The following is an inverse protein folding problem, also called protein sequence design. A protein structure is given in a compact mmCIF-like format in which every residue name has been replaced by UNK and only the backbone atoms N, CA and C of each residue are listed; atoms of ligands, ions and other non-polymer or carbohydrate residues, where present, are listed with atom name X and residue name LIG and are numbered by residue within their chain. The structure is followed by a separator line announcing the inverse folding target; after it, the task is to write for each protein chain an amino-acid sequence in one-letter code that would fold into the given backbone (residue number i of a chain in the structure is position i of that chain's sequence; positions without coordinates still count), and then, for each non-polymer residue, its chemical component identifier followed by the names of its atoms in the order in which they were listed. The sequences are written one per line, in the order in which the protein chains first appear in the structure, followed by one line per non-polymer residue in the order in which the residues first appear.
data_IF_851307197047
#
_entry.id   IF_851307197047
#
_cell.length_a   1.000
_cell.length_b   1.000
_cell.length_c   1.000
_cell.angle_alpha   90.00
_cell.angle_beta   90.00
_cell.angle_gamma   90.00
#
_symmetry.space_group_name_H-M   'P 1'
#
loop_
_entity.id
_entity.type
_entity.pdbx_description
1 polymer ?
#
# COMPACT_ATOMS: atom_id res chain seq x y z
N UNK A 1 -15.28 -13.50 -2.78
CA UNK A 1 -14.50 -12.02 -1.90
C UNK A 1 -13.19 -12.82 -1.49
N UNK A 2 -11.84 -12.18 -1.70
CA UNK A 2 -10.58 -12.61 -0.63
C UNK A 2 -9.86 -11.30 -0.14
N UNK A 3 -9.74 -11.23 0.70
CA UNK A 3 -8.44 -10.69 1.74
C UNK A 3 -7.63 -10.96 1.68
N UNK A 4 -6.17 -10.75 0.63
CA UNK A 4 -5.32 -10.94 0.67
C UNK A 4 -4.10 -10.54 1.66
N UNK A 5 -3.65 -11.37 2.14
CA UNK A 5 -2.55 -10.72 3.26
C UNK A 5 -0.84 -11.75 2.95
N UNK A 6 -0.36 -10.03 2.54
CA UNK A 6 0.83 -9.91 1.68
C UNK A 6 1.73 -10.04 2.76
N UNK A 7 2.86 -11.28 2.38
CA UNK A 7 3.70 -11.20 3.01
C UNK A 7 4.96 -11.94 2.18
N UNK A 8 6.20 -11.66 3.26
CA UNK A 8 7.35 -11.95 2.43
C UNK A 8 8.50 -12.92 3.35
N UNK A 9 7.86 -13.24 4.01
CA UNK A 9 8.09 -14.78 4.94
C UNK A 9 6.83 -15.81 5.78
N UNK A 10 7.15 -17.09 6.37
CA UNK A 10 6.31 -17.44 7.36
C UNK A 10 6.14 -16.99 8.53
N UNK A 11 4.82 -16.61 8.41
CA UNK A 11 3.99 -16.24 10.06
C UNK A 11 3.48 -16.43 10.63
N UNK A 12 2.89 -16.15 11.77
CA UNK A 12 2.02 -16.42 12.31
C UNK A 12 0.46 -16.16 12.29
N UNK A 13 -0.36 -16.99 10.95
CA UNK A 13 -1.86 -16.47 11.09
C UNK A 13 -2.59 -16.01 12.29
N UNK A 14 -2.60 -14.81 12.75
CA UNK A 14 -3.64 -14.75 13.54
C UNK A 14 -5.36 -14.93 13.27
N UNK A 15 -5.26 -14.23 12.04
CA UNK A 15 -6.77 -14.20 11.79
C UNK A 15 -7.28 -15.74 10.71
N UNK A 16 -7.70 -16.90 11.41
CA UNK A 16 -7.88 -18.09 10.75
C UNK A 16 -9.41 -18.46 9.67
N UNK A 17 -9.85 -16.65 9.11
CA UNK A 17 -11.15 -16.29 8.32
C UNK A 17 -10.83 -16.70 7.56
N UNK A 18 -11.78 -17.72 6.61
CA UNK A 18 -11.82 -18.55 5.11
C UNK A 18 -11.52 -17.13 4.17
N UNK A 19 -11.53 -15.77 4.30
CA UNK A 19 -11.58 -14.82 3.33
C UNK A 19 -10.50 -14.31 3.65
N UNK A 20 -9.54 -14.45 4.40
CA UNK A 20 -7.89 -14.23 4.66
C UNK A 20 -7.21 -15.36 3.94
N UNK A 21 -6.57 -14.73 2.88
CA UNK A 21 -5.45 -15.44 2.13
C UNK A 21 -4.33 -15.17 2.09
N UNK A 22 -3.42 -15.71 2.44
CA UNK A 22 -1.82 -15.63 2.70
C UNK A 22 -1.60 -15.46 1.12
N UNK A 23 -0.26 -14.39 0.40
CA UNK A 23 0.06 -14.35 -0.52
C UNK A 23 1.65 -14.15 -0.39
N UNK A 24 2.80 -15.22 -0.95
CA UNK A 24 3.77 -15.17 -0.72
C UNK A 24 4.68 -14.31 -1.71
N UNK A 25 5.09 -12.96 -1.64
CA UNK A 25 5.55 -11.64 -2.94
C UNK A 25 7.08 -12.19 -2.87
N UNK A 26 7.15 -11.38 -3.90
CA UNK A 26 8.73 -11.96 -4.35
C UNK A 26 9.00 -13.65 -4.31
N UNK A 27 8.39 -14.32 -4.60
CA UNK A 27 8.36 -15.67 -4.67
C UNK A 27 9.32 -16.34 -5.91
N UNK A 28 9.43 -15.53 -6.79
CA UNK A 28 10.40 -15.65 -7.89
C UNK A 28 11.99 -14.95 -7.21
N UNK A 29 12.36 -14.92 -6.31
CA UNK A 29 13.61 -14.19 -5.54
C UNK A 29 13.76 -15.57 -4.27
N UNK A 30 13.10 -15.58 -3.61
CA UNK A 30 13.34 -16.64 -2.56
C UNK A 30 12.05 -17.76 -3.02
N UNK A 31 13.16 -18.72 -2.49
CA UNK A 31 12.13 -19.91 -2.41
C UNK A 31 11.99 -20.10 -0.83
N UNK A 32 10.21 -20.10 -0.29
CA UNK A 32 10.08 -20.29 0.69
C UNK A 32 9.15 -21.49 0.83
N UNK A 33 9.59 -22.87 1.98
CA UNK A 33 8.69 -23.65 1.98
C UNK A 33 7.33 -23.24 2.90
N UNK A 34 6.04 -22.85 1.73
CA UNK A 34 4.86 -22.50 2.46
C UNK A 34 4.11 -22.68 2.17
N UNK A 35 2.80 -23.19 2.36
CA UNK A 35 1.37 -23.77 1.68
C UNK A 35 1.13 -22.48 1.18
N UNK A 36 1.80 -21.12 0.97
CA UNK A 36 0.57 -20.30 0.59
C UNK A 36 0.40 -19.78 -1.30
N UNK A 37 -0.34 -18.87 -1.16
CA UNK A 37 -0.68 -18.64 -2.61
C UNK A 37 0.83 -17.50 -3.22
N UNK A 38 1.51 -17.79 -4.24
CA UNK A 38 2.90 -17.42 -4.13
C UNK A 38 2.61 -16.27 -5.89
N UNK A 39 3.08 -15.32 -5.94
CA UNK A 39 3.00 -14.10 -6.43
C UNK A 39 3.67 -14.29 -8.23
N UNK A 40 4.58 -15.49 -8.01
CA UNK A 40 4.48 -16.18 -9.15
C UNK A 40 3.75 -17.37 -9.93
N UNK A 41 2.80 -17.88 -9.08
CA UNK A 41 2.16 -18.74 -9.31
C UNK A 41 1.29 -19.10 -10.39
N UNK A 42 1.48 -17.83 -11.26
CA UNK A 42 0.89 -17.51 -13.11
C UNK A 42 1.39 -17.16 -13.64
N UNK A 43 1.76 -16.87 -14.99
CA UNK A 43 2.28 -16.06 -15.55
C UNK A 43 1.45 -14.84 -16.09
N UNK A 44 1.66 -13.73 -16.65
CA UNK A 44 1.51 -12.83 -16.15
C UNK A 44 1.73 -11.99 -14.07
N UNK A 45 3.01 -11.79 -13.81
CA UNK A 45 3.45 -11.39 -13.25
C UNK A 45 4.87 -10.14 -12.89
N UNK A 46 4.61 -9.80 -12.00
CA UNK A 46 6.39 -9.33 -11.66
C UNK A 46 7.00 -9.44 -10.45
N UNK A 47 7.33 -10.57 -9.47
CA UNK A 47 7.28 -11.68 -8.77
C UNK A 47 9.05 -10.48 -8.37
N UNK A 48 9.51 -10.75 -9.60
CA UNK A 48 11.40 -10.94 -9.58
C UNK A 48 11.51 -9.38 -9.80
N UNK A 49 10.36 -8.51 -9.38
CA UNK A 49 10.68 -6.66 -9.07
C UNK A 49 10.31 -6.78 -7.39
N UNK A 50 9.98 -7.75 -7.05
CA UNK A 50 10.12 -7.75 -5.25
C UNK A 50 10.68 -6.84 -4.60
N UNK A 51 12.10 -6.48 -5.00
CA UNK A 51 12.88 -5.70 -4.37
C UNK A 51 13.22 -4.00 -4.70
N UNK A 52 12.24 -3.82 -5.32
CA UNK A 52 11.64 -2.62 -5.40
C UNK A 52 10.41 -1.71 -5.63
N UNK A 53 9.23 -3.24 -5.96
CA UNK A 53 8.12 -3.00 -5.89
C UNK A 53 7.35 -3.72 -4.51
N UNK A 54 7.92 -4.40 -3.57
CA UNK A 54 7.54 -4.79 -2.38
C UNK A 54 6.19 -5.78 -2.51
N UNK A 55 5.20 -5.28 -1.43
CA UNK A 55 3.87 -5.29 -1.97
C UNK A 55 3.10 -5.13 -3.16
N UNK A 56 3.53 -4.87 -3.81
CA UNK A 56 3.17 -4.29 -4.88
C UNK A 56 3.22 -5.47 -6.04
N UNK A 57 3.95 -6.39 -5.97
CA UNK A 57 3.93 -7.55 -6.60
C UNK A 57 3.05 -8.73 -6.39
N UNK A 58 2.21 -8.67 -5.23
CA UNK A 58 1.23 -9.48 -4.87
C UNK A 58 0.20 -8.26 -5.14
N UNK A 59 -0.19 -7.22 -5.23
CA UNK A 59 -1.12 -6.27 -5.79
C UNK A 59 -1.48 -6.42 -7.49
N UNK A 60 -0.24 -6.32 -8.03
CA UNK A 60 -0.31 -6.33 -9.43
C UNK A 60 -0.50 -7.91 -9.59
N UNK A 61 -0.32 -9.30 -9.08
CA UNK A 61 -0.64 -10.60 -9.10
C UNK A 61 -2.25 -10.63 -9.04
N UNK A 62 -2.76 -9.84 -7.96
CA UNK A 62 -4.04 -10.08 -7.46
C UNK A 62 -5.11 -9.43 -8.70
N UNK A 63 -4.13 -8.34 -9.25
CA UNK A 63 -5.32 -7.80 -10.52
C UNK A 63 -5.82 -8.01 -11.56
N UNK A 64 -4.23 -8.88 -12.05
CA UNK A 64 -4.06 -10.06 -12.91
C UNK A 64 -4.96 -11.50 -12.95
N UNK A 65 -5.23 -11.89 -12.10
CA UNK A 65 -5.56 -13.20 -11.33
C UNK A 65 -6.54 -13.44 -10.91
N UNK A 66 -7.25 -12.47 -9.73
CA UNK A 66 -8.49 -13.18 -8.78
C UNK A 66 -9.35 -12.52 -9.58
N UNK A 67 -9.89 -13.41 -9.47
CA UNK A 67 -11.72 -13.08 -9.68
C UNK A 67 -13.03 -13.19 -8.99
N UNK A 68 -12.33 -12.84 -7.58
CA UNK A 68 -13.59 -12.36 -7.09
C UNK A 68 -14.47 -11.36 -7.05
N UNK A 69 -15.45 -11.18 -6.67
CA UNK A 69 -16.48 -10.12 -6.71
C UNK A 69 -15.51 -8.52 -5.95
N UNK A 70 -15.27 -8.97 -4.39
CA UNK A 70 -14.40 -8.12 -4.12
C UNK A 70 -13.27 -8.67 -3.51
N UNK A 71 -12.37 -7.37 -3.88
CA UNK A 71 -10.48 -7.63 -3.25
C UNK A 71 -10.11 -6.80 -1.93
N UNK A 72 -9.81 -7.36 -1.49
CA UNK A 72 -8.61 -6.43 -0.62
C UNK A 72 -7.39 -6.67 -0.42
N UNK A 73 -6.49 -6.02 0.51
CA UNK A 73 -5.18 -5.96 0.67
C UNK A 73 -4.78 -5.47 2.08
N UNK A 74 -4.33 -6.80 2.34
CA UNK A 74 -3.72 -6.19 4.22
C UNK A 74 -2.49 -6.90 4.22
N UNK A 75 -1.49 -6.53 5.03
CA UNK A 75 0.07 -6.85 5.72
C UNK A 75 -0.25 -8.12 6.65
N UNK A 76 0.46 -9.16 6.74
CA UNK A 76 0.96 -10.17 7.50
C UNK A 76 0.68 -9.24 8.86
N UNK A 77 1.37 -8.65 9.18
CA UNK A 77 1.36 -7.86 10.90
C UNK A 77 0.29 -6.67 10.97
N UNK A 78 -0.50 -6.70 9.81
CA UNK A 78 -1.75 -5.43 9.49
C UNK A 78 -2.96 -5.75 9.25
N UNK A 79 -3.89 -5.68 10.24
CA UNK A 79 -5.22 -6.31 9.87
C UNK A 79 -6.13 -5.05 9.85
N UNK A 80 -7.33 -4.77 9.03
CA UNK A 80 -8.33 -4.00 9.50
C UNK A 80 -9.15 -4.54 10.82
N UNK A 81 -9.53 -3.62 11.50
CA UNK A 81 -9.98 -4.47 12.76
C UNK A 81 -11.12 -3.02 13.33
N UNK A 82 -11.97 -4.15 14.00
CA UNK A 82 -13.27 -2.93 15.13
C UNK A 82 -12.36 -2.48 15.85
N UNK A 83 -11.07 -2.85 16.50
CA UNK A 83 -10.21 -2.02 17.62
C UNK A 83 -8.95 -1.82 16.92
N UNK A 84 -7.92 -1.32 17.48
CA UNK A 84 -6.71 -0.62 17.49
C UNK A 84 -6.00 -1.76 18.68
N UNK A 85 -6.54 -1.87 19.47
CA UNK A 85 -5.84 -2.49 21.05
C UNK A 85 -6.15 -3.70 20.88
N UNK A 86 -6.73 -4.61 20.33
CA UNK A 86 -6.64 -6.21 20.62
C UNK A 86 -7.17 -6.71 18.86
N UNK A 87 -7.00 -7.38 18.31
CA UNK A 87 -7.20 -8.31 17.19
C UNK A 87 -8.82 -8.39 16.69
N UNK A 88 -9.67 -8.02 16.16
CA UNK A 88 -10.91 -7.96 15.87
C UNK A 88 -11.35 -8.07 14.32
N UNK A 89 -10.54 -8.52 13.89
CA UNK A 89 -10.65 -8.28 12.25
C UNK A 89 -11.88 -8.44 11.23
N UNK A 90 -12.17 -8.09 10.44
CA UNK A 90 -13.38 -7.74 9.50
C UNK A 90 -13.72 -8.61 9.24
N UNK A 91 -14.73 -9.46 9.29
CA UNK A 91 -15.57 -10.59 8.59
C UNK A 91 -16.13 -10.01 6.87
N UNK A 92 -16.53 -11.15 6.65
CA UNK A 92 -17.17 -11.01 5.21
C UNK A 92 -18.52 -10.47 5.25
N UNK A 93 -19.76 -10.53 6.24
CA UNK A 93 -20.62 -9.85 6.29
C UNK A 93 -20.58 -8.31 6.63
N UNK A 94 -19.02 -8.18 7.22
CA UNK A 94 -18.86 -6.55 7.81
C UNK A 94 -18.70 -6.09 6.82
N UNK A 95 -17.80 -6.35 5.54
CA UNK A 95 -16.95 -5.83 4.59
C UNK A 95 -18.34 -5.87 3.93
N UNK A 96 -18.83 -6.42 3.46
CA UNK A 96 -20.03 -6.37 2.51
C UNK A 96 -21.38 -5.21 2.99
N UNK A 97 -21.55 -5.30 4.25
CA UNK A 97 -22.16 -4.17 4.47
C UNK A 97 -21.75 -2.96 4.58
N UNK A 98 -20.44 -2.73 4.32
CA UNK A 98 -19.64 -1.36 4.55
C UNK A 98 -19.40 -0.83 3.66
N UNK A 99 -19.46 -1.46 2.28
CA UNK A 99 -18.95 -1.94 0.90
C UNK A 99 -20.90 -1.12 -0.10
N UNK A 100 -21.74 -2.07 0.76
CA UNK A 100 -23.25 -1.36 0.40
C UNK A 100 -23.41 0.00 0.47
N UNK A 101 -22.44 0.85 1.27
CA UNK A 101 -22.40 2.46 1.57
C UNK A 101 -21.47 3.27 1.08
N UNK A 102 -20.05 2.71 1.10
CA UNK A 102 -18.94 2.83 0.83
C UNK A 102 -18.56 2.44 -0.54
N UNK A 103 -17.85 3.26 -1.34
CA UNK A 103 -16.65 2.60 -2.00
C UNK A 103 -15.45 1.52 -2.24
N UNK A 104 -15.01 2.30 -1.16
CA UNK A 104 -13.58 1.73 -0.69
C UNK A 104 -13.23 1.33 1.12
N UNK A 105 -12.60 0.69 1.78
CA UNK A 105 -12.50 0.14 2.98
C UNK A 105 -11.24 0.64 2.90
N UNK A 106 -10.24 2.04 3.77
CA UNK A 106 -8.81 1.81 3.50
C UNK A 106 -8.52 2.43 5.26
N UNK A 107 -7.12 1.87 5.46
CA UNK A 107 -6.96 2.48 7.06
C UNK A 107 -7.18 3.96 7.47
N UNK A 108 -7.71 3.96 8.94
CA UNK A 108 -7.83 5.40 9.49
C UNK A 108 -6.86 5.98 9.15
N UNK A 109 -6.85 7.75 8.40
CA UNK A 109 -5.81 8.62 8.54
C UNK A 109 -4.96 8.74 10.06
N UNK A 110 -3.78 9.12 9.93
CA UNK A 110 -2.56 9.64 11.57
C UNK A 110 -2.36 10.63 11.34
N UNK A 111 -2.82 11.63 12.10
CA UNK A 111 -2.25 12.96 12.07
C UNK A 111 -1.27 13.49 12.19
N UNK A 112 -0.84 12.05 12.73
CA UNK A 112 1.07 12.44 12.96
C UNK A 112 2.26 11.82 11.45
N UNK A 113 1.14 11.20 10.44
CA UNK A 113 1.52 10.87 9.47
C UNK A 113 2.77 10.98 9.00
N UNK A 114 2.54 12.74 8.59
CA UNK A 114 4.10 13.29 8.02
C UNK A 114 4.70 14.38 8.42
N UNK A 115 4.40 13.78 10.25
CA UNK A 115 5.39 14.72 11.26
C UNK A 115 5.25 16.06 10.94
N UNK A 116 4.19 16.76 10.49
CA UNK A 116 3.91 18.07 10.75
C UNK A 116 3.97 19.28 9.39
N UNK A 117 4.84 17.97 8.06
CA UNK A 117 5.17 18.26 7.08
C UNK A 117 3.87 18.19 5.85
N UNK A 118 3.81 18.48 4.78
CA UNK A 118 2.97 17.96 4.12
C UNK A 118 3.68 17.10 3.47
N UNK A 119 2.70 16.00 2.59
CA UNK A 119 2.99 14.71 1.32
C UNK A 119 4.36 15.20 0.70
N UNK A 120 3.71 16.21 -0.18
CA UNK A 120 5.34 16.67 -0.85
C UNK A 120 6.86 16.51 0.19
N UNK A 121 6.90 17.20 0.99
CA UNK A 121 7.91 17.85 1.94
C UNK A 121 8.59 16.32 2.49
N UNK A 122 7.16 15.76 3.12
CA UNK A 122 7.57 14.46 3.56
C UNK A 122 8.50 13.59 2.60
N UNK A 123 8.07 13.41 1.83
CA UNK A 123 8.11 12.25 0.62
C UNK A 123 9.90 12.53 0.31
N UNK A 124 10.51 13.96 -0.47
CA UNK A 124 11.54 15.13 -0.20
C UNK A 124 12.33 14.37 0.99
N UNK A 125 11.85 14.92 2.33
CA UNK A 125 12.84 14.23 3.63
C UNK A 125 13.62 12.97 3.70
N UNK A 126 12.76 12.26 3.18
CA UNK A 126 13.09 10.71 3.02
C UNK A 126 12.70 9.63 2.02
N UNK A 127 13.06 10.30 0.91
CA UNK A 127 13.13 9.84 -0.41
C UNK A 127 13.49 10.77 -1.44
N UNK A 128 14.16 10.70 -2.31
CA UNK A 128 14.54 11.43 -3.78
C UNK A 128 13.89 12.34 -4.45
N UNK A 129 13.12 13.76 -4.25
CA UNK A 129 12.31 14.53 -4.77
C UNK A 129 12.02 14.40 -6.18
N UNK A 130 13.22 14.22 -6.93
CA UNK A 130 13.23 13.93 -8.25
C UNK A 130 12.39 12.77 -9.04
N UNK A 131 12.00 11.36 -7.91
CA UNK A 131 10.93 10.93 -8.15
C UNK A 131 9.76 11.32 -8.21
N UNK A 132 9.68 11.88 -7.19
CA UNK A 132 8.06 13.17 -7.33
C UNK A 132 7.75 13.95 -8.71
N UNK A 133 8.80 14.50 -8.65
CA UNK A 133 8.67 15.51 -9.93
C UNK A 133 8.64 14.33 -11.06
N UNK A 134 9.30 13.45 -11.13
CA UNK A 134 8.89 12.40 -12.93
C UNK A 134 7.85 12.11 -12.55
N UNK A 135 7.40 11.49 -11.11
CA UNK A 135 5.76 11.30 -11.29
C UNK A 135 5.05 12.01 -11.57
N UNK A 136 5.19 13.25 -11.47
CA UNK A 136 3.90 14.40 -11.60
C UNK A 136 4.11 14.87 -13.45
N UNK A 137 5.45 14.75 -13.50
CA UNK A 137 5.69 14.63 -15.15
C UNK A 137 5.21 13.28 -16.13
N UNK A 138 4.86 12.01 -15.36
CA UNK A 138 4.13 10.54 -16.02
C UNK A 138 2.66 11.25 -15.92
N UNK A 139 2.30 11.54 -14.68
CA UNK A 139 0.59 11.86 -14.79
C UNK A 139 0.09 13.25 -15.75
N UNK A 140 0.91 14.10 -16.07
CA UNK A 140 0.81 15.39 -17.21
C UNK A 140 0.89 14.93 -18.45
N UNK A 141 1.82 13.76 -18.64
CA UNK A 141 1.82 13.17 -20.12
C UNK A 141 0.61 12.23 -20.22
N UNK A 142 0.38 11.36 -19.80
CA UNK A 142 -0.28 9.68 -19.42
C UNK A 142 -1.55 10.24 -18.98
N UNK A 143 -2.01 10.96 -18.01
CA UNK A 143 -3.29 10.68 -17.53
C UNK A 143 -3.54 12.22 -16.60
N UNK A 144 -3.25 13.66 -17.78
CA UNK A 144 -4.04 14.48 -16.84
C UNK A 144 -4.94 14.69 -16.74
N UNK A 145 -5.50 14.47 -16.40
CA UNK A 145 -6.94 14.82 -15.62
C UNK A 145 -6.83 14.40 -14.22
N UNK A 146 -5.68 14.11 -13.15
CA UNK A 146 -5.37 14.02 -12.45
C UNK A 146 -3.84 14.73 -11.85
N UNK A 147 -3.64 15.92 -12.67
CA UNK A 147 -2.47 16.67 -12.54
C UNK A 147 -2.90 17.82 -10.97
N UNK A 148 -4.12 18.02 -11.34
CA UNK A 148 -4.88 18.89 -9.91
C UNK A 148 -4.95 17.90 -8.76
N UNK A 149 -5.32 16.86 -8.97
CA UNK A 149 -5.71 15.94 -7.37
C UNK A 149 -4.25 15.52 -7.01
N UNK A 150 -3.10 15.51 -7.90
CA UNK A 150 -1.56 15.12 -7.76
C UNK A 150 -1.52 16.76 -6.78
N UNK A 151 -1.50 17.55 -7.40
CA UNK A 151 -0.73 18.86 -6.61
C UNK A 151 -1.62 19.46 -5.34
N UNK A 152 -2.88 18.70 -5.88
CA UNK A 152 -4.03 18.98 -4.57
C UNK A 152 -3.41 17.96 -3.10
N UNK A 153 -2.83 16.66 -3.55
CA UNK A 153 -2.09 15.95 -2.23
C UNK A 153 -0.74 16.26 -2.12
N UNK A 154 0.17 16.93 -3.02
CA UNK A 154 1.47 17.59 -2.70
C UNK A 154 1.39 18.60 -1.37
N UNK A 155 0.02 18.89 -0.85
CA UNK A 155 0.05 19.98 -0.18
C UNK A 155 -0.95 19.34 1.46
N UNK A 156 -1.32 17.70 1.20
CA UNK A 156 -1.80 17.55 2.27
C UNK A 156 -1.16 17.16 3.17
N UNK A 157 -1.45 16.97 4.70
CA UNK A 157 -0.86 16.61 5.88
C UNK A 157 -0.57 15.39 6.33
N UNK A 158 -1.89 14.64 5.80
CA UNK A 158 -2.31 13.50 6.49
C UNK A 158 -2.76 12.75 4.74
N UNK A 159 -2.43 11.21 4.88
CA UNK A 159 -3.26 10.36 3.90
C UNK A 159 -3.35 9.09 4.07
N UNK A 160 -3.66 7.96 3.54
CA UNK A 160 -3.62 6.69 3.34
C UNK A 160 -2.46 6.32 3.22
N UNK A 161 -2.11 5.60 4.23
CA UNK A 161 -0.80 4.29 4.42
C UNK A 161 -0.97 3.07 4.01
N UNK A 162 0.04 2.03 3.99
CA UNK A 162 0.46 0.63 3.08
C UNK A 162 -0.14 0.27 2.34
N UNK A 163 -0.39 1.03 1.45
CA UNK A 163 -0.95 -0.11 0.25
C UNK A 163 -2.38 -0.86 0.76
N UNK A 164 -3.26 -0.77 1.59
CA UNK A 164 -3.95 -1.77 2.15
C UNK A 164 -5.33 -1.23 1.61
N UNK A 165 -6.00 -1.72 1.50
CA UNK A 165 -7.35 -1.30 1.06
C UNK A 165 -8.76 -2.43 0.45
N UNK A 166 -9.80 -2.05 0.89
CA UNK A 166 -10.75 -3.56 0.63
C UNK A 166 -12.02 -2.43 -0.34
N UNK A 167 -11.84 -2.96 -1.54
CA UNK A 167 -13.21 -3.06 -2.59
C UNK A 167 -13.62 -3.50 -3.32
N UNK A 168 -14.56 -3.13 -4.34
CA UNK A 168 -14.93 -4.19 -5.67
C UNK A 168 -13.96 -4.23 -6.52
N UNK A 169 -14.27 -5.48 -7.15
CA UNK A 169 -13.31 -5.99 -7.85
C UNK A 169 -12.92 -5.04 -9.03
N UNK A 170 -13.81 -4.51 -10.07
CA UNK A 170 -13.76 -3.45 -10.45
C UNK A 170 -12.97 -2.12 -10.48
N UNK A 171 -13.49 -1.40 -9.46
CA UNK A 171 -12.78 -0.50 -8.60
C UNK A 171 -10.97 -1.07 -8.83
N UNK A 172 -10.88 -2.39 -8.11
CA UNK A 172 -9.55 -2.28 -8.00
C UNK A 172 -8.69 -2.37 -9.21
N UNK A 173 -9.48 -2.69 -10.31
CA UNK A 173 -8.67 -3.15 -11.42
C UNK A 173 -8.57 -1.67 -12.79
N UNK A 174 -9.44 -0.97 -12.00
CA UNK A 174 -9.12 0.30 -12.75
C UNK A 174 -7.89 1.21 -12.09
N UNK A 175 -7.83 0.96 -10.32
CA UNK A 175 -6.94 1.37 -9.85
C UNK A 175 -5.47 0.83 -10.17
N UNK A 176 -5.68 -0.09 -10.19
CA UNK A 176 -4.07 -1.31 -10.55
C UNK A 176 -3.91 -0.94 -12.17
N UNK A 177 -4.93 -0.30 -13.07
CA UNK A 177 -4.39 -0.57 -14.52
C UNK A 177 -3.95 1.51 -14.56
N UNK A 178 -4.36 2.27 -13.56
CA UNK A 178 -3.69 3.39 -13.54
C UNK A 178 -2.57 3.30 -13.25
N UNK A 179 -2.28 2.90 -11.78
CA UNK A 179 -0.84 3.03 -10.62
C UNK A 179 -0.32 2.34 -11.82
N UNK A 180 0.16 1.27 -12.27
CA UNK A 180 0.89 -0.07 -12.66
C UNK A 180 1.00 0.97 -14.03
N UNK A 181 0.36 1.79 -14.68
CA UNK A 181 0.74 2.53 -15.58
C UNK A 181 1.59 3.46 -15.58
N UNK A 182 1.21 4.24 -14.71
CA UNK A 182 2.52 5.30 -13.86
C UNK A 182 3.47 4.46 -13.80
N UNK A 183 3.68 3.15 -12.69
CA UNK A 183 5.04 3.22 -11.76
C UNK A 183 5.80 2.45 -12.97
N UNK A 184 5.16 1.65 -13.84
CA UNK A 184 6.00 1.03 -14.88
C UNK A 184 6.62 2.18 -15.91
N UNK A 185 6.35 3.53 -16.45
CA UNK A 185 6.98 4.71 -17.03
C UNK A 185 7.86 5.12 -16.12
N UNK A 186 7.82 5.40 -14.63
CA UNK A 186 8.72 5.85 -13.40
C UNK A 186 10.04 4.62 -13.38
N UNK A 187 9.71 3.55 -13.77
CA UNK A 187 11.01 2.55 -13.46
C UNK A 187 11.68 2.66 -14.66
N UNK A 188 11.61 3.16 -15.87
CA UNK A 188 12.33 3.57 -16.84
C UNK A 188 12.96 4.94 -16.85
N UNK A 189 12.65 5.64 -15.68
CA UNK A 189 13.20 6.57 -15.51
C UNK A 189 13.86 6.78 -14.49
N UNK A 190 14.27 6.01 -14.02
CA UNK A 190 14.45 6.17 -12.12
C UNK A 190 15.60 5.25 -11.96
N UNK A 191 16.88 5.05 -11.96
CA UNK A 191 18.39 4.05 -11.48
C UNK A 191 18.13 4.30 -10.13
N UNK A 192 17.46 3.07 -9.67
CA UNK A 192 17.44 2.41 -8.35
C UNK A 192 18.88 2.17 -7.76
N UNK A 193 20.07 1.12 -8.90
CA UNK A 193 21.53 1.29 -8.34
C UNK A 193 22.03 2.61 -7.24
N UNK A 194 21.14 4.47 -7.46
CA UNK A 194 22.29 5.05 -7.23
C UNK A 194 21.63 5.20 -5.47
N UNK A 195 20.84 4.36 -5.02
CA UNK A 195 19.62 4.23 -3.59
C UNK A 195 20.27 3.14 -2.62
N UNK A 196 20.35 3.74 -1.87
CA UNK A 196 20.31 2.93 -0.43
C UNK A 196 19.47 2.12 -0.58
N UNK A 197 19.51 0.80 0.55
CA UNK A 197 18.58 -0.98 0.48
C UNK A 197 17.36 -0.34 1.01
N UNK A 198 17.20 1.41 1.91
CA UNK A 198 15.58 1.54 2.25
C UNK A 198 14.60 2.22 1.01
N UNK A 199 15.93 3.10 -0.31
CA UNK A 199 15.10 3.83 -0.72
C UNK A 199 14.93 2.85 -2.30
N UNK A 200 15.85 1.64 -2.69
CA UNK A 200 15.05 0.98 -3.32
C UNK A 200 13.52 0.04 -2.98
N UNK A 201 13.16 0.77 -2.62
CA UNK A 201 11.91 0.44 -2.33
C UNK A 201 11.11 1.42 -2.94
N UNK A 202 11.36 2.29 -3.32
CA UNK A 202 10.84 3.67 -4.04
C UNK A 202 9.16 3.38 -4.82
N UNK A 203 8.98 2.18 -5.50
CA UNK A 203 7.75 2.90 -6.30
C UNK A 203 6.48 1.94 -5.16
N UNK A 204 6.89 0.90 -3.99
CA UNK A 204 5.90 0.85 -3.21
C UNK A 204 5.58 2.09 -2.03
N UNK A 205 6.85 3.25 -1.93
CA UNK A 205 5.97 4.97 -1.46
C UNK A 205 5.82 5.44 -1.89
N UNK A 206 5.76 5.64 -3.28
CA UNK A 206 5.46 6.31 -4.57
C UNK A 206 3.58 5.74 -4.57
N UNK A 207 3.39 4.16 -4.74
CA UNK A 207 2.01 3.93 -4.92
C UNK A 207 1.62 3.99 -3.86
N UNK A 208 1.80 4.71 -2.35
CA UNK A 208 0.88 4.84 -1.16
C UNK A 208 0.79 6.15 -1.29
N UNK A 209 1.01 6.81 -1.73
CA UNK A 209 0.56 8.60 -2.45
C UNK A 209 -0.07 8.39 -3.29
N UNK A 210 -0.05 7.65 -4.26
CA UNK A 210 -0.76 7.82 -5.55
C UNK A 210 -2.11 7.29 -5.37
N UNK A 211 -2.50 5.90 -4.36
CA UNK A 211 -3.45 5.46 -3.73
C UNK A 211 -4.21 6.63 -3.24
N UNK A 212 -3.91 8.04 -2.55
CA UNK A 212 -5.02 9.22 -2.12
C UNK A 212 -5.50 9.95 -3.31
N UNK A 213 -4.64 9.97 -3.85
CA UNK A 213 -4.63 10.80 -5.99
C UNK A 213 -5.85 10.28 -6.48
N UNK A 214 -5.55 8.80 -6.59
CA UNK A 214 -6.87 7.90 -7.14
C UNK A 214 -8.12 8.39 -6.51
N UNK A 215 -8.05 8.04 -4.75
CA UNK A 215 -9.15 7.98 -4.54
C UNK A 215 -10.00 9.23 -4.65
N UNK A 216 -9.05 10.53 -4.51
CA UNK A 216 -9.25 11.56 -4.49
C UNK A 216 -10.12 11.97 -5.69
N UNK A 217 -9.53 11.62 -7.12
CA UNK A 217 -10.13 12.14 -8.12
C UNK A 217 -11.27 10.83 -9.07
N UNK A 218 -11.39 10.20 -8.68
CA UNK A 218 -12.35 9.09 -8.83
C UNK A 218 -14.04 9.81 -7.81
N UNK A 219 -13.25 10.31 -6.67
CA UNK A 219 -14.62 10.79 -5.78
C UNK A 219 -15.22 9.58 -4.73
N UNK A 220 -14.42 8.43 -4.36
CA UNK A 220 -14.77 7.53 -3.84
C UNK A 220 -15.32 7.71 -2.37
N UNK A 221 -16.18 7.33 -2.05
CA UNK A 221 -17.18 7.41 -0.61
C UNK A 221 -16.05 6.55 -0.08
N UNK A 222 -15.34 7.22 1.18
CA UNK A 222 -14.32 6.05 2.05
C UNK A 222 -14.75 5.46 2.93
N UNK A 223 -14.67 4.35 3.82
CA UNK A 223 -14.92 3.98 4.62
C UNK A 223 -12.97 3.87 5.80
N UNK A 224 -13.05 4.65 5.91
CA UNK A 224 -11.75 4.54 7.26
C UNK A 224 -11.82 3.92 8.49
N UNK A 225 -11.14 2.42 8.34
CA UNK A 225 -10.96 1.45 9.78
C UNK A 225 -9.92 1.54 11.16
N UNK A 226 -9.99 1.54 11.68
CA UNK A 226 -8.83 0.83 12.44
C UNK A 226 -7.78 0.10 12.05
N UNK A 227 -6.75 -0.23 11.91
CA UNK A 227 -5.45 -1.34 11.95
C UNK A 227 -5.11 -1.65 13.25
N UNK A 228 -5.15 -2.93 13.20
CA UNK A 228 -4.59 -3.77 14.17
C UNK A 228 -3.32 -3.98 13.84
N UNK A 229 -2.02 -3.67 14.77
CA UNK A 229 -0.57 -4.38 14.64
C UNK A 229 -0.30 -5.18 15.30
N UNK A 230 0.06 -6.31 14.86
CA UNK A 230 0.12 -8.06 15.47
C UNK A 230 1.85 -7.85 16.18
N UNK A 231 2.72 -7.48 15.45
CA UNK A 231 4.09 -6.71 16.05
C UNK A 231 3.75 -5.78 16.91
N UNK A 232 3.63 -5.83 18.55
CA UNK A 232 4.02 -4.99 19.37
C UNK A 232 5.12 -4.73 19.55
N UNK A 233 5.69 -3.98 18.35
CA UNK A 233 7.02 -3.34 18.15
C UNK A 233 7.11 -2.61 19.47
N UNK A 234 7.82 -2.95 20.32
CA UNK A 234 8.00 -2.17 21.68
C UNK A 234 7.48 -0.81 21.78
N UNK A 235 6.81 0.13 22.05
CA UNK A 235 6.17 1.38 22.13
C UNK A 235 7.43 2.20 22.66
N UNK A 236 7.66 2.08 23.52
CA UNK A 236 9.34 2.71 23.71
C UNK A 236 10.17 2.90 22.24
N UNK A 237 10.31 1.84 21.73
CA UNK A 237 11.21 2.56 19.99
C UNK A 237 10.07 3.31 19.28
N UNK A 238 8.89 3.32 19.45
CA UNK A 238 8.50 4.05 18.84
C UNK A 238 8.41 5.90 19.28
N UNK A 239 8.15 5.57 20.47
CA UNK A 239 8.26 7.05 21.36
C UNK A 239 9.69 7.35 21.33
N UNK A 240 10.81 6.81 20.90
CA UNK A 240 12.12 7.71 21.05
C UNK A 240 12.29 7.61 19.91
N UNK A 241 11.86 7.26 18.57
CA UNK A 241 12.10 7.38 17.39
C UNK A 241 11.43 8.58 17.23
N UNK A 242 10.06 9.23 17.48
CA UNK A 242 9.64 10.20 17.17
C UNK A 242 10.19 11.47 17.70
N UNK A 243 10.61 11.04 18.98
CA UNK A 243 11.32 11.89 20.26
C UNK A 243 12.83 12.22 18.74
N UNK A 244 13.66 11.54 18.73
CA UNK A 244 14.81 11.76 17.31
C UNK A 244 14.65 11.94 16.30
N UNK A 245 13.27 12.42 16.00
CA UNK A 245 13.08 12.95 14.46
C UNK A 245 12.62 14.27 15.04
N UNK A 246 12.06 14.54 16.35
CA UNK A 246 11.45 15.91 16.53
C UNK A 246 13.03 16.52 17.32
N UNK A 247 14.22 16.03 17.21
CA UNK A 247 15.23 16.61 18.06
C UNK A 247 16.31 16.50 16.50
N UNK A 248 16.12 16.01 15.45
CA UNK A 248 17.06 16.11 14.19
C UNK A 248 17.84 15.07 14.30
N UNK A 249 17.72 14.29 15.25
CA UNK A 249 19.13 13.25 15.24
C UNK A 249 18.49 11.99 14.47
N UNK A 250 19.40 12.35 13.42
CA UNK A 250 19.24 10.93 12.13
C UNK A 250 20.33 9.76 12.69
N UNK A 251 19.53 8.45 12.83
CA UNK A 251 20.25 7.18 13.06
C UNK A 251 19.85 6.10 11.90
#
# INVERSE_FOLDING_TARGET
MKIYVITHKKFEEKCKSSVYQPILVGAALHDIDVSYLKDNSKNDNISDKNSSYCELTGIYWIWKHSKDDIVGVCHYRRYFSNSRYYLSALKEKQIRQILNKYDIIVPKKNSGQYNGHTAKEFFSIKHDERVWDECLQIIKEKTPQYVEDFKWFENEKSGYCFNMCIMDKEKFDNYCQWLFGILFELEKKIDLSCYDGYNTRMYGFVSERLLNVWIHHENLSVKEMPVYFTDKGSVGKRIMNKIKWKLGLRG
#
